data_IF_862368035787
#
_entry.id   IF_862368035787
#
_cell.length_a   1.000
_cell.length_b   1.000
_cell.length_c   1.000
_cell.angle_alpha   90.00
_cell.angle_beta   90.00
_cell.angle_gamma   90.00
#
_symmetry.space_group_name_H-M   'P 1'
#
loop_
_entity.id
_entity.type
_entity.pdbx_description
1 polymer ?
#
# COMPACT_ATOMS: atom_id res chain seq x y z
N UNK A 1 -7.76 -3.17 -29.36
CA UNK A 1 -7.78 -2.60 -28.35
C UNK A 1 -7.65 -2.80 -27.80
N UNK A 2 -7.56 -2.37 -27.70
CA UNK A 2 -6.88 -2.33 -27.26
C UNK A 2 -5.98 -2.00 -27.04
N UNK A 3 -6.42 -1.49 -26.95
CA UNK A 3 -5.89 -1.18 -26.60
C UNK A 3 -5.08 -1.16 -26.26
N UNK A 4 -4.78 -0.50 -26.26
CA UNK A 4 -4.21 -0.17 -26.00
C UNK A 4 -4.55 0.36 -25.87
N UNK A 5 -4.78 0.69 -25.83
CA UNK A 5 -4.34 1.03 -25.36
C UNK A 5 -5.17 1.14 -24.69
N UNK A 6 -5.55 1.17 -24.62
CA UNK A 6 -5.43 0.85 -24.00
C UNK A 6 -5.11 0.56 -23.28
N UNK A 7 -5.25 0.44 -23.52
CA UNK A 7 -4.61 0.16 -22.83
C UNK A 7 -3.66 0.71 -22.69
N UNK A 8 -3.81 1.37 -23.13
CA UNK A 8 -3.22 1.67 -22.74
C UNK A 8 -2.73 2.24 -22.37
N UNK A 9 -2.51 2.47 -22.91
CA UNK A 9 -2.37 2.93 -22.43
C UNK A 9 -2.68 3.20 -21.92
N UNK A 10 -2.47 3.26 -22.03
CA UNK A 10 -2.16 3.38 -21.44
C UNK A 10 -2.16 2.82 -20.82
N UNK A 11 -2.11 2.97 -20.91
CA UNK A 11 -1.85 2.84 -20.12
C UNK A 11 -0.99 2.92 -20.09
N UNK A 12 -0.35 3.38 -19.76
CA UNK A 12 0.40 3.43 -20.04
C UNK A 12 1.22 4.18 -20.16
N UNK A 13 0.90 4.01 -19.52
CA UNK A 13 1.29 4.51 -19.70
C UNK A 13 2.01 4.78 -18.63
N UNK A 14 1.70 4.41 -18.04
CA UNK A 14 2.07 5.05 -18.04
C UNK A 14 2.13 5.55 -16.41
N UNK A 15 1.55 4.75 -16.22
CA UNK A 15 1.47 5.20 -15.25
C UNK A 15 1.01 4.95 -14.50
N UNK A 16 -0.14 4.68 -14.24
CA UNK A 16 0.20 5.43 -12.90
C UNK A 16 -0.44 4.45 -12.15
N UNK A 17 -1.27 3.66 -11.82
CA UNK A 17 -1.25 2.70 -11.08
C UNK A 17 -0.23 2.40 -10.11
N UNK A 18 0.89 3.28 -10.19
CA UNK A 18 2.10 2.87 -10.28
C UNK A 18 2.23 3.01 -8.50
N UNK A 19 1.21 4.06 -7.73
CA UNK A 19 2.10 4.28 -6.46
C UNK A 19 1.40 2.95 -5.58
N UNK A 20 2.64 2.70 -4.95
CA UNK A 20 2.43 1.38 -3.78
C UNK A 20 0.98 1.22 -2.92
N UNK A 21 0.52 2.54 -2.28
CA UNK A 21 -0.27 2.48 -2.13
C UNK A 21 -1.62 2.45 -3.19
N UNK A 22 -1.75 2.77 -4.01
CA UNK A 22 -2.90 2.17 -4.92
C UNK A 22 -2.62 0.81 -5.37
N UNK A 23 -1.73 -0.11 -5.43
CA UNK A 23 -1.52 -1.59 -5.88
C UNK A 23 -2.12 -2.24 -4.89
N UNK A 24 -1.79 -1.79 -3.43
CA UNK A 24 -1.96 -2.87 -1.95
C UNK A 24 -3.51 -2.64 -2.55
N UNK A 25 -4.03 -1.42 -2.24
CA UNK A 25 -5.59 -1.20 -2.63
C UNK A 25 -6.20 -1.87 -3.04
N UNK A 26 -5.45 -2.06 -4.43
CA UNK A 26 -6.38 -3.11 -5.29
C UNK A 26 -6.40 -4.46 -5.18
N UNK A 27 -5.40 -5.17 -4.54
CA UNK A 27 -5.13 -6.60 -3.71
C UNK A 27 -5.98 -6.34 -2.59
N UNK A 28 -6.42 -5.34 -1.91
CA UNK A 28 -7.53 -5.93 -1.08
C UNK A 28 -8.84 -6.01 -1.29
N UNK A 29 -9.08 -5.11 -2.37
CA UNK A 29 -10.23 -5.33 -2.58
C UNK A 29 -10.44 -6.72 -3.99
N UNK A 30 -9.20 -7.20 -4.03
CA UNK A 30 -9.35 -8.42 -4.81
C UNK A 30 -9.71 -9.44 -3.68
N UNK A 31 -8.86 -9.48 -2.35
CA UNK A 31 -9.14 -10.69 -1.31
C UNK A 31 -10.61 -10.06 -0.91
N UNK A 32 -11.43 -8.61 -0.91
CA UNK A 32 -12.32 -9.21 -0.15
C UNK A 32 -13.76 -9.67 -1.34
N UNK A 33 -13.50 -8.93 -2.83
CA UNK A 33 -13.99 -10.12 -4.04
C UNK A 33 -14.18 -11.39 -3.76
N UNK A 34 -12.71 -11.96 -3.27
CA UNK A 34 -12.82 -13.48 -3.46
C UNK A 34 -13.11 -13.68 -2.32
N UNK A 35 -13.43 -12.98 -1.17
CA UNK A 35 -14.09 -13.69 -0.08
C UNK A 35 -15.30 -13.94 -0.37
N UNK A 36 -15.81 -12.95 -0.44
CA UNK A 36 -17.62 -12.84 -1.10
C UNK A 36 -18.00 -13.73 -1.39
N UNK A 37 -17.16 -13.79 -2.83
CA UNK A 37 -17.36 -14.63 -3.72
C UNK A 37 -17.37 -16.53 -3.16
N UNK A 38 -16.76 -16.51 -2.26
CA UNK A 38 -16.81 -18.29 -1.52
C UNK A 38 -17.20 -18.14 -0.52
N UNK A 39 -18.43 -17.25 -0.11
CA UNK A 39 -18.97 -17.07 0.99
C UNK A 39 -18.20 -16.83 2.51
N UNK A 40 -17.03 -16.52 2.47
CA UNK A 40 -16.10 -16.10 3.74
C UNK A 40 -16.48 -14.42 4.43
N UNK A 41 -16.97 -14.86 5.14
CA UNK A 41 -17.06 -13.41 6.09
C UNK A 41 -15.91 -12.49 6.70
N UNK A 42 -16.39 -11.29 6.52
CA UNK A 42 -15.30 -10.07 6.83
C UNK A 42 -14.56 -10.67 8.12
N UNK A 43 -14.90 -11.10 9.21
CA UNK A 43 -14.24 -11.71 10.27
C UNK A 43 -13.18 -12.77 9.82
N UNK A 44 -13.74 -13.64 9.18
CA UNK A 44 -13.07 -15.03 8.77
C UNK A 44 -11.86 -14.52 8.01
N UNK A 45 -12.34 -13.49 7.02
CA UNK A 45 -10.93 -12.72 5.88
C UNK A 45 -9.53 -12.51 6.63
N UNK A 46 -10.29 -11.76 8.13
CA UNK A 46 -9.49 -11.03 8.73
C UNK A 46 -8.31 -12.27 9.57
N UNK A 47 -9.04 -13.20 9.77
CA UNK A 47 -8.74 -14.08 10.57
C UNK A 47 -7.46 -15.16 10.09
N UNK A 48 -7.95 -14.81 8.47
CA UNK A 48 -7.14 -16.09 7.84
C UNK A 48 -5.89 -14.93 7.61
N UNK A 49 -6.14 -14.07 7.58
CA UNK A 49 -4.85 -12.96 7.04
C UNK A 49 -4.11 -13.20 8.56
N UNK A 50 -4.47 -12.90 9.56
CA UNK A 50 -3.43 -13.00 11.00
C UNK A 50 -2.89 -14.04 11.61
N UNK A 51 -3.61 -15.16 11.08
CA UNK A 51 -3.24 -16.83 11.16
C UNK A 51 -2.16 -17.72 10.25
N UNK A 52 -2.54 -16.93 9.23
CA UNK A 52 -1.82 -17.82 7.47
C UNK A 52 -1.02 -16.61 6.71
N UNK A 53 -0.92 -15.50 7.22
CA UNK A 53 0.26 -14.70 6.64
C UNK A 53 0.80 -13.95 7.83
N UNK A 54 1.57 -14.36 8.96
CA UNK A 54 2.36 -13.78 9.58
C UNK A 54 3.57 -12.81 8.98
N UNK A 55 4.09 -13.31 7.92
CA UNK A 55 5.37 -12.45 7.53
C UNK A 55 4.99 -11.00 6.96
N UNK A 56 3.50 -11.43 6.11
CA UNK A 56 2.63 -9.87 5.37
C UNK A 56 2.07 -9.57 6.85
N UNK A 57 2.34 -9.89 7.54
CA UNK A 57 1.15 -8.44 8.56
C UNK A 57 1.81 -7.96 9.57
N UNK A 58 3.45 -9.20 9.26
CA UNK A 58 4.38 -8.08 9.88
C UNK A 58 5.02 -7.27 8.94
N UNK A 59 5.47 -7.26 7.89
CA UNK A 59 5.49 -5.94 6.97
C UNK A 59 4.35 -5.12 7.12
N UNK A 60 3.38 -5.21 6.74
CA UNK A 60 2.33 -4.15 7.23
C UNK A 60 2.23 -3.65 8.29
N UNK A 61 2.73 -4.39 9.33
CA UNK A 61 2.94 -3.47 10.82
C UNK A 61 4.13 -2.03 10.60
N UNK A 62 5.38 -2.38 9.26
CA UNK A 62 6.29 -2.31 9.92
C UNK A 62 6.81 -1.00 8.62
N UNK A 63 5.67 -1.42 7.47
CA UNK A 63 6.01 -0.40 5.95
C UNK A 63 5.08 0.95 6.74
N UNK A 64 5.72 1.57 6.05
CA UNK A 64 4.76 2.97 5.96
C UNK A 64 4.69 3.47 4.33
N UNK A 65 3.74 4.59 4.28
CA UNK A 65 3.53 5.20 3.04
C UNK A 65 3.49 6.71 3.26
N UNK A 66 4.05 7.41 2.43
CA UNK A 66 4.11 8.45 2.46
C UNK A 66 2.92 9.35 1.61
N UNK A 67 2.82 11.04 1.75
CA UNK A 67 1.92 11.36 1.49
C UNK A 67 1.56 11.54 0.04
N UNK A 68 2.10 11.00 -0.67
CA UNK A 68 1.86 10.53 -1.98
C UNK A 68 1.76 9.35 -2.17
N UNK A 69 1.33 8.60 -0.91
CA UNK A 69 1.14 7.06 -1.29
C UNK A 69 2.05 6.23 -1.88
N UNK A 70 3.43 6.48 -1.84
CA UNK A 70 4.91 5.40 -1.80
C UNK A 70 5.41 4.75 -0.86
N UNK A 71 5.55 3.78 -1.27
CA UNK A 71 6.48 2.91 0.64
C UNK A 71 7.63 3.59 0.60
N UNK A 72 7.52 3.86 1.65
CA UNK A 72 8.91 4.46 2.02
C UNK A 72 10.16 3.59 2.51
N UNK A 73 11.00 4.07 1.93
CA UNK A 73 12.42 2.98 2.38
C UNK A 73 12.76 2.27 3.35
N UNK A 74 13.16 1.52 4.21
CA UNK A 74 13.50 1.07 5.59
C UNK A 74 14.34 1.84 5.96
N UNK A 75 15.19 2.24 5.35
CA UNK A 75 16.25 3.23 5.91
C UNK A 75 15.53 4.65 6.21
N UNK A 76 15.12 5.16 5.79
CA UNK A 76 14.02 6.47 5.87
C UNK A 76 13.60 6.30 7.02
N UNK A 77 12.66 5.03 7.28
CA UNK A 77 11.73 4.98 8.37
C UNK A 77 12.50 4.53 9.78
N UNK A 78 13.53 4.03 9.46
CA UNK A 78 14.52 3.94 10.57
C UNK A 78 14.76 5.06 11.11
N UNK A 79 15.71 5.85 10.51
CA UNK A 79 15.94 7.11 10.74
C UNK A 79 14.73 7.72 11.48
N UNK A 80 13.60 8.31 11.02
CA UNK A 80 12.79 8.59 11.26
C UNK A 80 12.46 8.50 12.66
N UNK A 81 12.38 6.85 12.80
CA UNK A 81 11.95 6.32 14.08
C UNK A 81 12.94 6.88 15.48
N UNK A 82 14.50 7.36 14.52
CA UNK A 82 15.07 7.44 15.85
C UNK A 82 15.39 9.20 16.22
N UNK A 83 14.26 9.76 15.80
CA UNK A 83 13.94 11.34 16.12
C UNK A 83 13.18 11.27 17.29
N UNK A 84 13.62 12.84 17.87
CA UNK A 84 12.19 12.19 19.21
C UNK A 84 11.86 13.87 19.24
N UNK A 85 10.76 13.88 19.76
CA UNK A 85 9.76 15.14 20.37
C UNK A 85 9.02 15.55 18.70
N UNK A 86 8.65 14.74 18.37
CA UNK A 86 7.94 14.81 17.22
C UNK A 86 8.90 15.70 16.07
N UNK A 87 9.89 15.63 15.71
CA UNK A 87 11.15 16.05 15.31
C UNK A 87 10.68 15.47 13.31
N UNK A 88 10.92 15.71 12.18
CA UNK A 88 10.85 15.42 10.74
C UNK A 88 12.27 15.20 10.42
N UNK A 89 12.35 14.50 9.44
CA UNK A 89 13.82 14.50 8.68
C UNK A 89 13.77 15.50 7.50
N UNK A 90 14.88 15.97 7.39
CA UNK A 90 15.26 16.94 6.22
C UNK A 90 14.92 15.98 5.23
N UNK A 91 14.35 17.42 3.89
CA UNK A 91 14.36 16.91 2.57
C UNK A 91 15.75 15.90 2.16
N UNK A 92 16.81 16.14 2.64
CA UNK A 92 17.79 15.63 2.33
C UNK A 92 18.21 13.86 2.96
N UNK A 93 17.82 13.96 3.76
CA UNK A 93 17.31 12.38 4.65
C UNK A 93 16.55 11.97 3.97
N UNK A 94 15.32 12.49 3.56
CA UNK A 94 14.33 11.95 2.99
C UNK A 94 14.06 11.24 1.71
N UNK A 95 15.40 11.53 0.96
CA UNK A 95 15.34 11.29 -0.23
C UNK A 95 16.52 10.22 -0.49
N UNK A 96 15.91 9.60 -1.70
CA UNK A 96 16.46 7.95 -2.08
C UNK A 96 16.38 7.88 -3.65
N UNK A 97 17.57 7.41 -3.63
CA UNK A 97 18.11 7.30 -4.75
C UNK A 97 17.70 5.40 -5.58
N UNK A 98 17.34 5.81 -6.44
CA UNK A 98 16.68 4.02 -6.82
C UNK A 98 18.25 3.27 -6.93
N UNK A 99 18.53 2.27 -6.99
CA UNK A 99 19.75 1.90 -7.22
C UNK A 99 19.63 1.35 -8.30
N UNK A 100 18.53 0.81 -9.00
CA UNK A 100 18.68 0.40 -10.57
C UNK A 100 18.76 1.48 -11.51
N UNK A 101 17.55 2.54 -11.41
CA UNK A 101 17.38 3.88 -12.13
C UNK A 101 18.33 4.90 -12.06
N UNK A 102 18.62 4.98 -10.71
CA UNK A 102 19.95 6.40 -10.49
C UNK A 102 18.60 7.09 -10.21
N UNK A 103 17.33 7.33 -9.77
CA UNK A 103 16.21 8.44 -10.15
C UNK A 103 15.90 8.77 -8.54
N UNK A 104 15.75 10.16 -8.10
CA UNK A 104 15.83 10.42 -7.03
C UNK A 104 14.05 10.79 -6.54
N UNK A 105 13.77 9.99 -5.16
CA UNK A 105 12.63 10.16 -5.05
C UNK A 105 12.73 11.05 -3.41
N UNK A 106 12.00 11.75 -3.58
CA UNK A 106 12.07 12.61 -1.88
C UNK A 106 10.69 12.15 -1.55
N UNK A 107 10.70 11.94 -0.33
CA UNK A 107 9.32 11.08 0.37
C UNK A 107 8.46 12.34 1.44
N UNK A 108 7.23 12.53 1.08
CA UNK A 108 6.94 13.67 1.85
C UNK A 108 6.03 13.29 3.54
N UNK A 109 5.96 13.83 4.12
CA UNK A 109 5.27 13.77 5.60
C UNK A 109 4.04 14.27 4.54
N UNK A 110 2.91 13.23 5.83
CA UNK A 110 3.05 12.50 6.98
C UNK A 110 3.18 11.18 6.19
N UNK A 111 4.29 10.34 7.02
CA UNK A 111 4.47 8.70 6.82
C UNK A 111 3.50 8.01 7.89
N UNK A 112 2.42 7.15 6.74
CA UNK A 112 1.41 6.64 7.38
C UNK A 112 1.71 5.11 8.04
N UNK A 113 1.15 4.27 8.27
CA UNK A 113 0.87 3.22 8.52
C UNK A 113 -0.30 2.40 8.18
N UNK A 114 -1.04 1.85 7.22
CA UNK A 114 -2.12 1.37 6.65
C UNK A 114 -2.61 -0.06 7.50
N UNK A 115 -3.86 -0.03 7.62
CA UNK A 115 -4.30 -1.14 8.51
C UNK A 115 -5.34 -1.88 7.79
N UNK A 116 -4.49 -3.29 7.40
CA UNK A 116 -4.94 -4.08 6.59
C UNK A 116 -6.28 -4.45 6.50
N UNK A 117 -6.70 -4.83 8.04
CA UNK A 117 -7.71 -5.59 8.51
C UNK A 117 -9.16 -4.31 8.33
N UNK A 118 -8.70 -3.32 8.87
CA UNK A 118 -9.78 -2.32 8.47
C UNK A 118 -10.48 -2.31 7.00
N UNK A 119 -9.28 -1.73 6.43
CA UNK A 119 -9.01 -1.63 4.65
C UNK A 119 -9.97 -2.56 4.00
N UNK A 120 -9.78 -4.49 4.32
CA UNK A 120 -9.92 -4.94 4.07
C UNK A 120 -11.79 -5.20 4.30
N UNK A 121 -12.01 -4.75 5.73
CA UNK A 121 -13.44 -4.90 6.39
C UNK A 121 -14.37 -3.56 5.30
N UNK A 122 -13.80 -2.96 5.07
CA UNK A 122 -14.78 -1.46 4.31
C UNK A 122 -14.83 -1.74 2.91
N UNK A 123 -13.59 -2.73 2.21
CA UNK A 123 -13.50 -3.11 0.65
C UNK A 123 -15.03 -4.03 0.89
N UNK A 124 -14.85 -5.16 1.71
CA UNK A 124 -16.09 -6.05 1.91
C UNK A 124 -17.11 -5.45 1.83
N UNK A 125 -17.47 -4.57 2.97
CA UNK A 125 -18.74 -3.86 3.09
C UNK A 125 -19.23 -3.09 2.41
N UNK A 126 -18.38 -2.42 0.73
CA UNK A 126 -18.74 -1.65 0.34
C UNK A 126 -18.98 -2.89 -1.39
N UNK A 127 -18.43 -3.70 -0.90
CA UNK A 127 -18.45 -4.74 -2.15
C UNK A 127 -20.07 -5.68 -2.06
N UNK A 128 -20.84 -6.05 -0.63
CA UNK A 128 -21.12 -6.62 -0.09
C UNK A 128 -23.10 -5.95 -0.67
N UNK A 129 -22.47 -4.21 -0.30
CA UNK A 129 -23.55 -3.34 -0.41
C UNK A 129 -23.73 -3.93 -2.21
N UNK A 130 -23.29 -3.79 -2.84
CA UNK A 130 -23.40 -3.80 -4.20
C UNK A 130 -23.91 -4.80 -5.17
N UNK A 131 -23.81 -6.04 -3.96
CA UNK A 131 -24.17 -7.46 -4.55
C UNK A 131 -25.81 -7.63 -4.49
#
# INVERSE_FOLDING_TARGET
>A
MMSEEVVGAAWGVNKPLRKDEERRAAQVEIDAIVALSLGVTADELCMIYRTQFPVMRRYDQEDRFDANGRKVPKEIVKAGAKLKGGAELSVADRTWVHPQSGVEYVFEYPFRQLDREADMREAYARFEGMG
#
